data_IF_330692155107
#
_entry.id   IF_330692155107
#
_cell.length_a   1.000
_cell.length_b   1.000
_cell.length_c   1.000
_cell.angle_alpha   90.00
_cell.angle_beta   90.00
_cell.angle_gamma   90.00
#
_symmetry.space_group_name_H-M   'P 1'
#
loop_
_entity.id
_entity.type
_entity.pdbx_description
1 polymer ?
#
# COMPACT_ATOMS: atom_id res chain seq x y z
N UNK A 1 26.22 -9.81 58.24
CA UNK A 1 25.55 -8.92 58.12
C UNK A 1 25.07 -9.23 57.03
N UNK A 2 23.91 -10.18 56.44
CA UNK A 2 22.79 -10.68 57.04
C UNK A 2 21.77 -9.25 56.98
N UNK A 3 20.52 -10.12 56.25
CA UNK A 3 19.90 -11.27 55.59
C UNK A 3 19.34 -11.01 53.70
N UNK A 4 19.36 -11.86 52.62
CA UNK A 4 18.31 -12.96 52.90
C UNK A 4 16.80 -12.82 52.54
N UNK A 5 16.39 -12.94 52.19
CA UNK A 5 14.95 -13.68 52.42
C UNK A 5 14.76 -14.49 50.51
N UNK A 6 14.34 -15.42 50.69
CA UNK A 6 13.79 -16.50 49.60
C UNK A 6 12.34 -16.98 50.28
N UNK A 7 11.91 -17.66 49.35
CA UNK A 7 10.77 -18.36 49.67
C UNK A 7 9.38 -17.89 48.63
N UNK A 8 8.16 -18.48 48.23
CA UNK A 8 8.49 -19.76 47.14
C UNK A 8 7.05 -20.36 46.85
N UNK A 9 7.30 -20.73 45.60
CA UNK A 9 5.49 -21.39 45.09
C UNK A 9 4.81 -22.43 45.76
N UNK A 10 3.50 -22.47 45.45
CA UNK A 10 3.40 -23.91 44.65
C UNK A 10 2.12 -23.83 43.80
N UNK A 11 2.57 -24.66 43.16
CA UNK A 11 1.92 -26.39 42.20
C UNK A 11 0.26 -25.85 41.57
N UNK A 12 -0.10 -26.65 40.62
CA UNK A 12 -0.99 -26.99 40.14
C UNK A 12 -0.87 -28.01 38.97
N UNK A 13 -0.88 -29.21 38.95
CA UNK A 13 -1.03 -30.26 38.13
C UNK A 13 -2.49 -30.66 37.17
N UNK A 14 -2.12 -31.08 36.14
CA UNK A 14 -3.27 -31.32 34.94
C UNK A 14 -2.94 -32.54 34.04
N UNK A 15 -3.42 -33.76 34.28
CA UNK A 15 -2.71 -34.85 33.91
C UNK A 15 -3.20 -35.17 32.25
N UNK A 16 -2.59 -35.42 31.08
CA UNK A 16 -2.51 -36.44 30.31
C UNK A 16 -3.96 -36.98 30.47
N UNK A 17 -4.25 -37.58 28.82
CA UNK A 17 -4.76 -38.89 28.21
C UNK A 17 -4.33 -39.48 26.89
N UNK A 18 -3.50 -40.46 26.93
CA UNK A 18 -3.04 -40.73 25.60
C UNK A 18 -3.80 -41.89 25.45
N UNK A 19 -4.30 -42.31 24.65
CA UNK A 19 -5.14 -43.75 24.20
C UNK A 19 -4.39 -44.24 23.00
N UNK A 20 -3.81 -45.53 22.63
CA UNK A 20 -3.46 -46.44 21.97
C UNK A 20 -3.78 -48.15 21.96
N UNK A 21 -4.41 -48.72 21.61
CA UNK A 21 -4.45 -49.87 21.51
C UNK A 21 -5.43 -50.44 20.40
N UNK A 22 -4.78 -50.71 19.59
CA UNK A 22 -4.16 -52.76 19.27
C UNK A 22 -5.03 -53.61 18.49
N UNK A 23 -5.07 -54.17 17.64
CA UNK A 23 -5.53 -55.55 16.51
C UNK A 23 -6.56 -56.07 17.24
N UNK A 24 -7.30 -56.81 16.31
CA UNK A 24 -7.98 -57.92 16.20
C UNK A 24 -7.85 -59.09 14.41
N UNK A 25 -7.49 -59.73 14.80
CA UNK A 25 -6.94 -60.63 13.43
C UNK A 25 -7.94 -61.42 13.31
N UNK A 26 -9.05 -62.22 12.03
CA UNK A 26 -9.96 -63.06 12.08
C UNK A 26 -10.08 -64.01 10.84
N UNK A 27 -9.13 -65.03 10.64
CA UNK A 27 -9.57 -65.63 9.57
C UNK A 27 -10.26 -66.63 9.66
N UNK A 28 -11.42 -67.32 9.01
CA UNK A 28 -11.92 -69.22 9.16
C UNK A 28 -12.85 -69.14 8.04
N UNK A 29 -12.11 -70.19 7.33
CA UNK A 29 -12.72 -70.49 6.01
C UNK A 29 -13.84 -71.73 6.28
N UNK A 30 -14.87 -72.17 5.59
CA UNK A 30 -15.63 -73.41 5.17
C UNK A 30 -16.61 -73.40 4.17
N UNK A 31 -16.33 -73.63 3.12
CA UNK A 31 -16.46 -74.96 2.43
C UNK A 31 -17.97 -75.10 2.21
N UNK A 32 -17.92 -76.23 0.60
CA UNK A 32 -19.35 -76.45 0.22
C UNK A 32 -20.31 -76.05 -0.62
N UNK A 33 -20.46 -76.79 -1.48
CA UNK A 33 -20.26 -77.80 -2.13
C UNK A 33 -20.98 -77.94 -3.92
N UNK A 34 -20.80 -79.18 -4.50
CA UNK A 34 -21.11 -79.71 -5.53
C UNK A 34 -21.51 -78.81 -7.10
N UNK A 35 -20.75 -78.80 -8.11
CA UNK A 35 -21.09 -79.79 -9.27
C UNK A 35 -22.70 -79.30 -10.04
N UNK A 36 -22.09 -78.98 -11.56
CA UNK A 36 -22.77 -79.27 -12.65
C UNK A 36 -22.24 -78.91 -13.84
N UNK A 37 -22.00 -79.47 -14.04
CA UNK A 37 -20.95 -78.84 -15.73
C UNK A 37 -22.19 -78.77 -16.93
N UNK A 38 -22.51 -77.78 -17.38
CA UNK A 38 -23.34 -77.40 -18.89
C UNK A 38 -22.46 -76.98 -20.00
N UNK A 39 -22.34 -77.50 -20.76
CA UNK A 39 -21.75 -77.45 -21.99
C UNK A 39 -22.27 -76.41 -22.89
N UNK A 40 -21.21 -75.68 -23.44
CA UNK A 40 -21.47 -74.63 -24.67
C UNK A 40 -22.52 -73.42 -24.56
N UNK A 41 -21.75 -72.30 -24.97
CA UNK A 41 -21.43 -71.95 -26.31
C UNK A 41 -20.29 -71.06 -26.65
N UNK A 42 -19.44 -71.36 -27.38
CA UNK A 42 -18.09 -69.82 -27.77
C UNK A 42 -19.12 -68.24 -27.91
N UNK A 43 -19.27 -67.61 -27.24
CA UNK A 43 -19.95 -65.93 -27.53
C UNK A 43 -18.43 -65.49 -27.43
N UNK A 44 -17.95 -65.06 -28.44
CA UNK A 44 -17.33 -63.53 -28.82
C UNK A 44 -17.89 -62.20 -28.02
N UNK A 45 -17.26 -62.38 -27.01
CA UNK A 45 -17.19 -61.08 -26.04
C UNK A 45 -17.27 -59.74 -27.24
N UNK A 46 -17.59 -59.19 -27.98
CA UNK A 46 -17.68 -57.86 -28.47
C UNK A 46 -17.58 -56.74 -27.23
N UNK A 47 -16.53 -56.81 -26.79
CA UNK A 47 -16.21 -55.24 -26.02
C UNK A 47 -16.68 -53.79 -26.37
N UNK A 48 -18.09 -53.70 -26.05
CA UNK A 48 -18.65 -52.33 -26.70
C UNK A 48 -17.94 -51.55 -25.38
N UNK A 49 -16.80 -50.58 -26.25
CA UNK A 49 -16.11 -49.38 -25.87
C UNK A 49 -17.36 -48.28 -25.39
N UNK A 50 -17.50 -47.95 -24.72
CA UNK A 50 -18.70 -46.94 -23.93
C UNK A 50 -17.69 -45.76 -24.20
N UNK A 51 -18.45 -44.54 -25.09
CA UNK A 51 -17.60 -43.51 -25.17
C UNK A 51 -18.33 -42.63 -24.05
N UNK A 52 -17.36 -42.97 -23.15
CA UNK A 52 -17.04 -41.55 -22.67
C UNK A 52 -16.98 -40.08 -23.31
N UNK A 53 -18.02 -39.58 -23.06
CA UNK A 53 -18.23 -38.26 -23.74
C UNK A 53 -17.06 -37.36 -22.50
N UNK A 54 -15.87 -37.19 -23.46
CA UNK A 54 -14.71 -36.22 -22.78
C UNK A 54 -16.23 -34.82 -22.62
N UNK A 55 -16.62 -34.80 -21.55
CA UNK A 55 -17.00 -32.95 -21.15
C UNK A 55 -15.74 -32.20 -20.88
N UNK A 56 -15.40 -31.65 -21.83
CA UNK A 56 -14.51 -30.71 -22.21
C UNK A 56 -14.42 -29.87 -20.66
N UNK A 57 -13.41 -29.87 -19.80
CA UNK A 57 -13.35 -29.07 -18.06
C UNK A 57 -14.13 -28.12 -18.86
N UNK A 58 -14.81 -27.27 -17.37
CA UNK A 58 -15.51 -26.08 -17.75
C UNK A 58 -14.59 -24.86 -17.79
N UNK A 59 -14.66 -24.19 -18.56
CA UNK A 59 -13.22 -23.04 -18.57
C UNK A 59 -14.17 -22.27 -17.68
N UNK A 60 -13.64 -22.37 -16.25
CA UNK A 60 -14.00 -21.48 -15.25
C UNK A 60 -12.84 -20.21 -15.76
N UNK A 61 -14.21 -19.40 -16.03
CA UNK A 61 -13.57 -17.78 -16.59
C UNK A 61 -12.30 -17.01 -16.10
N UNK A 62 -10.81 -16.90 -16.19
CA UNK A 62 -10.30 -15.99 -15.99
C UNK A 62 -10.61 -15.46 -14.61
N UNK A 63 -10.61 -15.47 -13.63
CA UNK A 63 -11.05 -14.76 -12.40
C UNK A 63 -10.37 -13.01 -12.50
N UNK A 64 -11.18 -12.57 -12.45
CA UNK A 64 -11.49 -10.67 -12.48
C UNK A 64 -10.05 -10.73 -12.12
N UNK A 65 -9.11 -9.60 -12.83
CA UNK A 65 -7.87 -9.15 -11.99
C UNK A 65 -7.92 -8.38 -10.86
N UNK A 66 -7.35 -8.32 -10.06
CA UNK A 66 -7.44 -7.58 -8.69
C UNK A 66 -7.81 -5.75 -9.16
N UNK A 67 -8.56 -5.27 -8.19
CA UNK A 67 -8.25 -3.97 -8.40
C UNK A 67 -7.47 -3.65 -7.83
N UNK A 68 -6.73 -2.44 -8.96
CA UNK A 68 -5.68 -1.63 -8.46
C UNK A 68 -5.57 -1.14 -6.84
N UNK A 69 -4.34 -1.43 -5.98
CA UNK A 69 -4.16 -0.73 -5.20
C UNK A 69 -3.29 0.80 -4.94
N UNK A 70 -3.81 1.31 -4.15
CA UNK A 70 -3.66 2.88 -3.81
C UNK A 70 -2.89 2.79 -2.56
N UNK A 71 -1.62 2.87 -2.24
CA UNK A 71 -0.88 2.89 -0.92
C UNK A 71 -1.07 4.95 -0.57
N UNK A 72 -1.74 5.17 0.07
CA UNK A 72 -1.57 6.13 0.55
C UNK A 72 -0.53 6.73 1.97
N UNK A 73 0.47 7.34 2.05
CA UNK A 73 1.43 7.32 2.79
C UNK A 73 1.07 8.80 3.63
N UNK A 74 0.56 8.81 4.74
CA UNK A 74 0.32 10.06 5.72
C UNK A 74 2.30 9.91 6.25
N UNK A 75 2.57 11.34 6.07
CA UNK A 75 4.05 12.04 5.75
C UNK A 75 4.06 11.80 7.83
N UNK A 76 5.35 11.93 8.12
CA UNK A 76 5.69 11.69 9.45
C UNK A 76 5.36 10.58 10.34
N UNK A 77 5.01 11.06 11.86
CA UNK A 77 4.18 9.93 12.86
C UNK A 77 5.29 9.59 13.96
N UNK A 78 4.63 8.91 15.08
CA UNK A 78 5.50 9.20 16.42
C UNK A 78 6.18 9.79 16.70
N UNK A 79 7.55 9.86 16.82
CA UNK A 79 8.98 11.25 17.11
C UNK A 79 8.88 11.84 15.98
N UNK A 80 8.49 11.84 14.87
CA UNK A 80 8.26 13.11 13.85
C UNK A 80 7.12 14.01 13.91
N UNK A 81 7.57 15.09 14.37
CA UNK A 81 5.93 15.58 14.10
C UNK A 81 5.45 16.22 12.61
N UNK A 82 6.70 16.27 11.65
CA UNK A 82 6.69 16.81 10.83
C UNK A 82 6.90 18.59 10.89
N UNK A 83 6.28 19.23 10.12
CA UNK A 83 6.18 20.86 10.21
C UNK A 83 4.79 21.27 11.76
N UNK A 84 5.36 21.97 12.51
CA UNK A 84 4.51 22.71 13.62
C UNK A 84 4.19 23.77 12.91
N UNK A 85 2.99 23.72 12.43
CA UNK A 85 2.21 24.97 12.04
C UNK A 85 2.16 26.77 12.82
N UNK A 86 2.43 27.61 12.77
CA UNK A 86 2.30 28.81 13.43
C UNK A 86 1.01 28.67 14.25
N UNK A 87 0.01 28.00 14.81
CA UNK A 87 -0.44 27.82 16.25
C UNK A 87 -0.67 26.66 16.66
N UNK A 88 0.66 26.08 16.38
CA UNK A 88 0.98 24.83 16.76
C UNK A 88 0.81 23.62 17.11
N UNK A 89 -0.31 23.22 15.36
CA UNK A 89 -0.56 22.06 14.92
C UNK A 89 0.56 21.51 14.20
N UNK A 90 0.59 19.83 14.63
CA UNK A 90 1.09 19.25 14.32
C UNK A 90 1.02 18.68 12.49
N UNK A 91 1.34 18.65 11.53
CA UNK A 91 1.76 18.13 10.30
C UNK A 91 0.65 16.82 10.42
N UNK A 92 1.71 15.66 11.41
CA UNK A 92 1.31 13.97 11.13
C UNK A 92 0.08 13.98 11.75
N UNK A 93 -0.44 15.06 12.12
CA UNK A 93 -2.06 14.48 12.71
C UNK A 93 -2.99 14.86 11.14
N UNK A 94 -2.69 16.23 10.29
CA UNK A 94 -3.36 16.89 9.62
C UNK A 94 -2.85 15.43 8.29
N UNK A 95 -1.53 15.02 8.11
CA UNK A 95 -1.21 14.00 7.20
C UNK A 95 -2.21 12.69 7.32
N UNK A 96 -2.60 11.96 8.29
CA UNK A 96 -3.23 11.76 8.82
C UNK A 96 -4.69 11.42 8.97
N UNK A 97 -5.15 12.60 9.21
CA UNK A 97 -6.55 12.83 9.07
C UNK A 97 -7.29 12.93 7.32
N UNK A 98 -6.34 13.56 6.98
CA UNK A 98 -6.50 13.69 5.34
C UNK A 98 -6.33 12.21 4.20
N UNK A 99 -5.47 11.84 4.72
CA UNK A 99 -5.09 10.46 4.21
C UNK A 99 -6.47 9.59 4.44
N UNK A 100 -6.64 9.49 5.79
CA UNK A 100 -8.21 8.49 6.18
C UNK A 100 -9.18 8.85 5.70
N UNK A 101 -9.52 10.06 5.59
CA UNK A 101 -10.39 10.96 4.63
C UNK A 101 -10.26 10.18 3.32
N UNK A 102 -9.48 10.63 2.41
CA UNK A 102 -9.25 9.69 1.05
C UNK A 102 -9.33 8.42 0.88
N UNK A 103 -8.76 7.54 2.15
CA UNK A 103 -9.24 6.34 1.71
C UNK A 103 -10.48 6.01 2.31
N UNK A 104 -11.36 6.67 2.85
CA UNK A 104 -12.95 6.29 2.80
C UNK A 104 -12.87 6.49 1.75
N UNK A 105 -13.14 7.61 1.28
CA UNK A 105 -13.75 7.89 -0.38
C UNK A 105 -13.33 7.38 -1.31
N UNK A 106 -12.16 6.45 -1.82
CA UNK A 106 -11.63 5.76 -2.49
C UNK A 106 -12.14 4.17 -2.48
N UNK A 107 -12.67 3.72 -0.76
CA UNK A 107 -12.88 2.26 -0.83
C UNK A 107 -14.40 2.95 -0.99
N UNK A 108 -15.63 3.72 -0.70
CA UNK A 108 -16.58 3.88 -1.06
C UNK A 108 -16.78 3.73 -2.36
N UNK A 109 -16.22 3.74 -3.69
CA UNK A 109 -16.09 4.11 -4.76
C UNK A 109 -16.31 2.80 -5.28
N UNK A 110 -15.54 1.59 -4.70
CA UNK A 110 -15.63 0.42 -5.25
C UNK A 110 -15.02 -0.09 -6.42
N UNK A 111 -14.08 1.01 -6.21
CA UNK A 111 -12.83 1.01 -7.42
C UNK A 111 -11.78 0.69 -7.16
N UNK A 112 -11.23 0.52 -6.41
CA UNK A 112 -9.85 0.41 -5.38
C UNK A 112 -9.90 -0.71 -4.34
N UNK A 113 -8.47 -0.98 -4.16
CA UNK A 113 -8.05 -1.39 -3.17
C UNK A 113 -7.09 -0.18 -2.50
N UNK A 114 -7.34 0.16 -0.80
CA UNK A 114 -6.42 0.91 -0.67
C UNK A 114 -5.82 0.51 0.86
N UNK A 115 -4.78 0.80 0.89
CA UNK A 115 -3.70 0.71 2.43
C UNK A 115 -3.32 1.84 2.72
N UNK A 116 -2.96 1.97 3.87
CA UNK A 116 -2.32 3.06 4.26
C UNK A 116 -0.67 2.46 5.13
N UNK A 117 0.33 3.41 4.66
CA UNK A 117 1.61 3.20 5.57
C UNK A 117 1.41 2.94 6.64
N UNK A 118 0.48 3.50 7.68
CA UNK A 118 0.61 3.66 9.06
C UNK A 118 -1.23 4.56 9.11
N UNK A 119 -2.16 4.19 10.12
CA UNK A 119 -3.50 4.11 10.78
C UNK A 119 -3.44 4.56 11.96
N UNK A 120 -2.13 4.82 12.44
CA UNK A 120 -2.02 5.21 13.73
C UNK A 120 -0.37 6.37 13.75
N UNK A 121 -0.41 6.70 15.08
CA UNK A 121 0.17 7.77 15.38
C UNK A 121 1.90 7.34 15.72
N UNK A 122 2.36 6.10 14.60
CA UNK A 122 3.60 5.77 14.65
C UNK A 122 4.57 6.46 13.78
N UNK A 123 6.01 6.79 13.91
CA UNK A 123 7.44 6.56 13.17
C UNK A 123 7.18 5.28 12.42
N UNK A 124 7.31 5.74 10.95
CA UNK A 124 8.01 4.59 9.57
C UNK A 124 9.06 5.34 9.24
N UNK A 125 10.51 5.05 8.84
CA UNK A 125 11.45 5.33 8.00
C UNK A 125 11.22 5.38 6.83
N UNK A 126 11.37 6.53 5.85
CA UNK A 126 11.24 6.42 4.65
C UNK A 126 11.30 5.52 3.83
N UNK A 127 12.76 4.55 3.83
CA UNK A 127 12.03 3.13 2.93
C UNK A 127 11.46 2.66 3.70
N UNK A 128 11.29 2.20 5.04
CA UNK A 128 9.66 1.31 4.94
C UNK A 128 8.68 1.81 4.58
N UNK A 129 8.48 2.59 4.21
CA UNK A 129 6.91 3.08 3.98
C UNK A 129 6.62 2.68 2.00
N UNK A 130 7.96 2.76 1.54
CA UNK A 130 8.52 2.17 0.08
C UNK A 130 8.33 0.78 0.38
N UNK A 131 8.95 -0.17 1.32
CA UNK A 131 9.23 -1.59 1.36
C UNK A 131 7.27 -1.90 1.45
N UNK A 132 6.80 -1.25 2.42
CA UNK A 132 5.38 -1.49 2.55
C UNK A 132 4.42 -1.14 1.22
N UNK A 133 4.42 -0.49 0.51
CA UNK A 133 4.28 -0.21 -1.16
C UNK A 133 4.32 -1.40 -1.82
N UNK A 134 5.53 -1.77 -1.68
CA UNK A 134 6.05 -3.14 -2.43
C UNK A 134 5.21 -4.60 -1.88
N UNK A 135 5.31 -4.67 -0.90
CA UNK A 135 4.82 -5.57 -0.02
C UNK A 135 3.22 -5.75 -0.45
N UNK A 136 2.67 -5.04 -0.37
CA UNK A 136 0.86 -4.59 -1.38
C UNK A 136 1.13 -4.81 -2.13
N UNK A 137 2.33 -4.72 -3.03
CA UNK A 137 2.03 -4.84 -4.44
C UNK A 137 0.76 -3.35 -4.91
N UNK A 138 1.60 -2.39 -4.35
CA UNK A 138 0.23 -1.17 -4.82
C UNK A 138 0.92 -0.93 -6.47
N UNK A 139 -0.54 -0.54 -6.75
CA UNK A 139 -0.32 0.11 -8.67
C UNK A 139 -0.01 2.08 -8.32
N UNK A 140 -0.16 2.82 -7.22
CA UNK A 140 0.02 3.90 -7.18
C UNK A 140 0.65 4.03 -5.64
N UNK A 141 1.41 5.34 -5.36
CA UNK A 141 1.54 5.98 -4.08
C UNK A 141 1.29 6.82 -4.09
N UNK A 142 0.83 7.69 -3.09
CA UNK A 142 0.58 8.74 -3.02
C UNK A 142 0.83 9.07 -1.27
N UNK A 143 1.98 10.19 -1.11
CA UNK A 143 1.98 10.38 0.18
C UNK A 143 1.74 12.08 0.19
N UNK A 144 1.08 12.22 1.81
CA UNK A 144 0.07 13.09 1.78
C UNK A 144 1.44 14.37 2.94
N UNK A 145 1.41 15.35 2.34
CA UNK A 145 1.97 15.79 3.29
C UNK A 145 1.35 17.65 3.42
N UNK A 146 1.67 18.64 4.34
CA UNK A 146 1.41 19.42 4.66
C UNK A 146 2.93 20.33 5.06
N UNK A 147 3.82 20.69 4.69
CA UNK A 147 4.64 20.97 5.11
C UNK A 147 5.40 22.50 5.38
N UNK A 148 6.30 22.57 5.75
CA UNK A 148 6.18 24.62 6.22
C UNK A 148 7.91 25.28 5.12
N UNK A 149 7.19 25.99 5.22
CA UNK A 149 8.01 27.16 3.70
C UNK A 149 8.92 27.89 5.03
N UNK A 150 10.56 28.20 4.52
CA UNK A 150 10.47 29.56 5.22
C UNK A 150 9.95 31.18 5.09
N UNK A 151 9.07 31.28 3.68
CA UNK A 151 8.41 32.26 3.31
C UNK A 151 6.99 32.04 4.03
N UNK A 152 6.61 32.69 4.70
CA UNK A 152 5.52 32.27 5.12
C UNK A 152 4.00 32.72 4.23
N UNK A 153 4.59 33.85 3.52
CA UNK A 153 3.34 34.16 2.30
C UNK A 153 2.84 33.01 1.78
N UNK A 154 3.95 32.01 1.20
CA UNK A 154 3.65 31.10 0.15
C UNK A 154 2.70 29.93 0.82
N UNK A 155 1.34 30.32 0.32
CA UNK A 155 0.48 29.38 0.38
C UNK A 155 -0.31 28.52 -1.11
N UNK A 156 -0.99 27.71 -0.89
CA UNK A 156 -1.87 26.37 -1.54
C UNK A 156 -1.47 25.24 -1.94
N UNK A 157 -1.77 24.64 -2.39
CA UNK A 157 -1.23 22.91 -2.74
C UNK A 157 -0.43 23.18 -3.88
N UNK A 158 0.33 21.94 -4.06
CA UNK A 158 1.50 21.38 -4.76
C UNK A 158 1.66 19.98 -4.55
N UNK A 159 2.19 18.86 -5.85
CA UNK A 159 2.24 18.13 -6.15
C UNK A 159 3.53 17.99 -6.79
N UNK A 160 4.77 16.89 -6.30
CA UNK A 160 6.29 16.41 -6.41
C UNK A 160 6.18 15.28 -7.49
N UNK A 161 6.78 14.99 -7.82
CA UNK A 161 7.72 14.03 -8.59
C UNK A 161 9.16 13.70 -7.91
N UNK A 162 9.38 12.45 -8.32
CA UNK A 162 10.85 12.31 -7.80
C UNK A 162 11.83 12.72 -9.18
N UNK A 163 12.59 13.46 -8.82
CA UNK A 163 13.79 13.78 -10.14
C UNK A 163 15.48 13.89 -9.35
N UNK A 164 16.33 13.44 -9.73
CA UNK A 164 18.15 14.09 -9.44
C UNK A 164 18.08 15.45 -9.22
N UNK A 165 17.11 16.15 -10.27
CA UNK A 165 17.18 17.77 -9.94
C UNK A 165 16.38 18.27 -9.30
N UNK A 166 15.86 19.42 -8.91
CA UNK A 166 14.89 19.79 -8.11
C UNK A 166 14.59 21.37 -9.31
N UNK A 167 12.71 21.34 -9.15
CA UNK A 167 12.78 22.37 -10.08
C UNK A 167 13.12 24.06 -9.48
N UNK A 168 14.05 23.97 -8.32
CA UNK A 168 13.87 25.20 -7.52
C UNK A 168 14.64 25.36 -6.49
N UNK A 169 15.19 26.18 -5.74
CA UNK A 169 15.92 26.10 -4.57
C UNK A 169 15.10 25.45 -3.23
N UNK A 170 13.71 26.28 -3.52
CA UNK A 170 12.59 26.03 -2.40
C UNK A 170 12.25 24.17 -2.28
N UNK A 171 11.90 24.04 -3.65
CA UNK A 171 11.56 22.08 -3.78
C UNK A 171 12.91 21.57 -3.45
N UNK A 172 14.02 22.24 -3.70
CA UNK A 172 15.55 21.55 -2.87
C UNK A 172 15.90 21.52 -1.59
N UNK A 173 15.31 22.81 -1.02
CA UNK A 173 15.45 23.12 0.57
C UNK A 173 14.24 21.60 0.59
N UNK A 174 12.77 22.07 0.15
CA UNK A 174 11.61 20.91 1.03
C UNK A 174 12.51 19.38 0.86
N UNK A 175 13.02 18.98 -0.04
CA UNK A 175 13.16 17.69 -0.22
C UNK A 175 14.60 17.29 0.91
N UNK A 176 15.25 18.09 0.71
CA UNK A 176 16.33 18.08 2.07
C UNK A 176 15.92 17.99 4.02
N UNK A 177 15.06 18.87 3.52
CA UNK A 177 14.08 18.55 5.06
C UNK A 177 13.78 17.34 5.18
N UNK A 178 12.39 16.85 4.26
CA UNK A 178 12.10 16.08 4.61
C UNK A 178 12.58 14.47 3.86
N UNK A 179 13.93 14.31 3.38
CA UNK A 179 14.85 13.09 3.64
C UNK A 179 15.18 13.09 4.82
N UNK A 180 15.48 14.22 5.86
CA UNK A 180 15.76 13.93 7.32
C UNK A 180 15.23 13.44 8.15
N UNK A 181 13.68 13.20 7.64
CA UNK A 181 12.80 12.29 8.57
C UNK A 181 13.07 11.17 9.12
N UNK A 182 14.24 10.57 9.01
CA UNK A 182 14.85 9.55 9.46
C UNK A 182 15.82 9.33 10.79
N UNK A 183 16.12 10.98 10.95
CA UNK A 183 16.52 11.12 12.27
C UNK A 183 16.25 10.88 13.46
N UNK A 184 14.25 10.90 13.18
CA UNK A 184 14.07 10.21 14.48
C UNK A 184 13.90 8.74 14.48
N UNK A 185 13.83 7.58 13.76
CA UNK A 185 14.28 6.14 13.63
C UNK A 185 15.12 6.11 14.95
N UNK A 186 16.42 6.52 15.34
CA UNK A 186 17.21 6.27 16.18
C UNK A 186 18.41 5.77 15.51
N UNK A 187 19.47 4.98 16.22
CA UNK A 187 20.48 4.91 15.26
C UNK A 187 20.86 3.50 14.47
N UNK A 188 19.59 2.64 14.16
CA UNK A 188 19.80 1.91 13.48
C UNK A 188 18.80 2.51 12.06
N UNK A 189 18.55 3.21 11.70
CA UNK A 189 18.14 4.10 10.27
C UNK A 189 19.11 4.97 9.85
N UNK A 190 19.72 4.59 8.76
CA UNK A 190 20.76 5.41 8.23
C UNK A 190 20.02 6.64 6.85
N UNK A 191 20.26 7.66 7.21
CA UNK A 191 19.25 8.37 6.26
C UNK A 191 20.68 8.30 5.24
N UNK A 192 20.15 8.29 4.17
CA UNK A 192 20.44 7.80 2.34
C UNK A 192 21.19 9.28 2.25
N UNK A 193 22.54 8.66 1.61
CA UNK A 193 23.22 9.96 1.22
C UNK A 193 22.81 10.86 -0.36
N UNK A 194 22.88 11.76 -0.52
CA UNK A 194 22.50 12.66 -1.40
C UNK A 194 22.71 12.42 -2.63
N UNK A 195 23.82 11.53 -2.92
CA UNK A 195 24.57 10.86 -3.73
C UNK A 195 24.01 9.74 -4.27
N UNK A 196 23.67 8.85 -2.85
CA UNK A 196 22.82 7.83 -3.50
C UNK A 196 21.36 7.83 -3.71
N UNK A 197 20.77 9.17 -2.90
CA UNK A 197 19.90 9.44 -3.88
C UNK A 197 19.75 9.92 -5.09
N UNK A 198 20.83 10.23 -5.85
CA UNK A 198 20.94 10.70 -7.15
C UNK A 198 20.95 9.19 -8.26
N UNK A 199 21.47 8.15 -7.22
CA UNK A 199 21.72 7.13 -8.23
C UNK A 199 20.48 5.96 -8.16
N UNK A 200 19.85 6.25 -7.07
CA UNK A 200 18.47 6.01 -7.16
C UNK A 200 17.72 6.19 -8.27
N UNK A 201 17.34 7.68 -8.08
CA UNK A 201 16.29 7.91 -9.20
C UNK A 201 17.16 7.64 -10.14
N UNK A 202 18.14 7.36 -10.87
CA UNK A 202 18.50 6.94 -12.02
C UNK A 202 18.10 5.32 -12.53
N UNK A 203 17.44 5.00 -11.64
CA UNK A 203 16.98 3.17 -11.46
C UNK A 203 15.47 3.12 -11.80
N UNK A 204 14.71 4.17 -11.62
CA UNK A 204 13.20 4.32 -11.44
C UNK A 204 13.21 4.17 -13.37
N UNK A 205 11.73 3.38 -13.78
CA UNK A 205 11.68 2.88 -14.95
C UNK A 205 11.16 4.24 -15.77
N UNK A 206 11.57 4.22 -16.92
CA UNK A 206 10.68 5.46 -17.70
C UNK A 206 8.73 5.16 -17.81
N UNK A 207 8.57 4.37 -17.67
CA UNK A 207 7.04 4.00 -17.44
C UNK A 207 6.70 4.44 -15.86
N UNK A 208 7.48 3.97 -14.78
CA UNK A 208 7.40 4.63 -13.60
C UNK A 208 7.56 5.99 -13.60
N UNK A 209 8.27 7.28 -14.65
CA UNK A 209 8.64 8.58 -14.36
C UNK A 209 6.93 9.20 -15.14
N UNK A 210 7.28 8.80 -15.96
CA UNK A 210 5.55 8.70 -16.94
C UNK A 210 4.08 8.42 -16.52
N UNK A 211 4.29 7.65 -15.11
CA UNK A 211 3.07 7.70 -14.60
C UNK A 211 2.88 8.82 -13.02
N UNK A 212 4.12 9.00 -12.65
CA UNK A 212 4.34 9.85 -11.52
C UNK A 212 3.89 11.37 -12.35
N UNK A 213 4.32 10.99 -13.32
CA UNK A 213 4.12 12.89 -14.24
C UNK A 213 2.38 13.12 -14.67
N UNK A 214 2.13 11.97 -14.90
CA UNK A 214 0.53 11.81 -15.39
C UNK A 214 -0.53 11.88 -14.33
N UNK A 215 -0.13 11.07 -13.17
CA UNK A 215 -0.91 11.34 -11.50
C UNK A 215 -0.52 12.86 -11.17
N UNK A 216 0.77 13.49 -11.02
CA UNK A 216 0.74 14.81 -10.88
C UNK A 216 -0.40 15.47 -11.69
N UNK A 217 -0.33 15.81 -13.06
CA UNK A 217 -1.11 16.69 -13.96
C UNK A 217 -2.19 16.08 -13.24
N UNK A 218 -2.57 14.67 -13.28
CA UNK A 218 -4.17 15.01 -12.67
C UNK A 218 -4.72 15.39 -11.55
N UNK A 219 -3.47 15.49 -10.63
CA UNK A 219 -4.09 16.11 -9.18
C UNK A 219 -3.94 17.78 -9.34
N UNK A 220 -3.56 18.12 -10.21
CA UNK A 220 -3.34 19.77 -10.59
C UNK A 220 -4.77 19.81 -10.99
N UNK A 221 -5.17 19.26 -12.05
CA UNK A 221 -6.04 19.35 -12.86
C UNK A 221 -7.45 19.13 -11.51
N UNK A 222 -7.45 18.40 -10.95
CA UNK A 222 -8.29 18.22 -10.05
C UNK A 222 -8.62 19.09 -9.03
N UNK A 223 -7.56 19.53 -8.67
CA UNK A 223 -7.59 20.72 -7.70
C UNK A 223 -8.03 21.99 -8.02
N UNK A 224 -7.72 22.41 -9.40
CA UNK A 224 -7.50 24.04 -9.76
C UNK A 224 -9.22 24.81 -9.62
N UNK A 225 -10.20 23.49 -9.23
CA UNK A 225 -11.47 24.79 -9.66
C UNK A 225 -12.38 24.42 -8.39
N UNK A 226 -11.18 23.97 -7.04
CA UNK A 226 -11.30 24.06 -5.66
C UNK A 226 -10.36 24.21 -4.84
N UNK A 227 -9.33 23.66 -4.91
CA UNK A 227 -8.20 23.85 -4.04
C UNK A 227 -7.34 25.05 -4.97
N UNK A 228 -6.78 25.73 -3.56
CA UNK A 228 -5.99 26.91 -3.88
C UNK A 228 -4.29 26.06 -4.41
N UNK A 229 -4.14 26.50 -5.08
CA UNK A 229 -2.64 25.66 -6.00
C UNK A 229 -1.66 26.54 -6.00
N UNK A 230 -0.29 26.56 -6.03
CA UNK A 230 1.20 27.38 -6.30
C UNK A 230 1.00 27.79 -7.69
N UNK A 231 1.37 29.05 -7.87
CA UNK A 231 1.75 28.96 -9.20
C UNK A 231 2.29 28.10 -10.11
N UNK A 232 3.25 27.60 -10.13
CA UNK A 232 4.25 26.06 -10.36
C UNK A 232 3.41 24.62 -9.49
N UNK A 233 2.74 24.56 -9.58
CA UNK A 233 1.82 23.18 -8.54
C UNK A 233 2.43 22.15 -9.30
N UNK A 234 3.03 21.18 -9.82
CA UNK A 234 3.44 20.72 -10.63
C UNK A 234 5.00 20.63 -10.18
N UNK A 235 5.73 20.25 -9.20
CA UNK A 235 6.95 20.03 -9.08
C UNK A 235 8.29 18.95 -9.12
N UNK A 236 9.29 18.99 -8.64
CA UNK A 236 10.37 17.90 -8.70
C UNK A 236 11.38 18.34 -7.65
N UNK A 237 11.85 16.93 -7.07
CA UNK A 237 12.57 16.71 -6.30
C UNK A 237 13.24 15.73 -6.06
N UNK A 238 14.40 15.48 -5.34
CA UNK A 238 15.18 14.62 -4.91
C UNK A 238 14.36 13.96 -4.04
N UNK A 239 13.57 13.20 -3.49
CA UNK A 239 12.26 12.81 -2.13
C UNK A 239 12.17 11.43 -2.37
N UNK A 240 13.19 10.75 -1.43
CA UNK A 240 13.51 9.54 -0.69
C UNK A 240 12.20 8.73 -0.67
N UNK A 241 11.18 9.07 -0.28
CA UNK A 241 9.59 8.47 -0.02
C UNK A 241 9.58 8.15 -1.45
N UNK A 242 9.62 8.96 -2.73
CA UNK A 242 9.13 8.36 -4.18
C UNK A 242 9.82 7.99 -5.09
N UNK A 243 11.16 6.91 -4.35
CA UNK A 243 12.00 6.05 -4.62
C UNK A 243 11.60 4.57 -4.98
N UNK A 244 10.49 4.32 -5.70
CA UNK A 244 9.94 3.18 -6.31
C UNK A 244 10.28 2.97 -7.54
N UNK A 245 11.15 2.09 -8.09
CA UNK A 245 11.52 1.90 -9.69
C UNK A 245 10.56 1.55 -10.47
N UNK A 246 9.23 0.66 -9.63
CA UNK A 246 8.03 -0.10 -10.62
C UNK A 246 7.24 0.51 -10.06
N UNK A 247 6.61 1.22 -8.94
CA UNK A 247 5.36 1.77 -8.27
C UNK A 247 5.38 3.39 -8.79
N UNK A 248 4.49 4.22 -9.38
CA UNK A 248 4.17 5.37 -9.65
C UNK A 248 3.76 5.92 -8.37
N UNK A 249 4.66 7.05 -7.98
CA UNK A 249 4.88 7.74 -7.17
C UNK A 249 5.03 9.21 -7.26
N UNK A 250 3.84 9.90 -6.08
CA UNK A 250 3.69 11.32 -6.07
C UNK A 250 3.59 11.97 -4.54
N UNK A 251 4.48 12.77 -4.12
CA UNK A 251 4.15 13.38 -2.63
C UNK A 251 2.93 14.70 -3.17
N UNK A 252 1.93 14.51 -2.37
CA UNK A 252 1.38 16.04 -2.44
C UNK A 252 1.36 16.59 -1.28
N UNK A 253 1.53 18.52 -1.07
CA UNK A 253 1.38 19.24 -0.34
C UNK A 253 0.37 19.68 -0.29
N UNK A 254 -0.64 19.70 0.57
CA UNK A 254 -1.93 19.98 0.81
C UNK A 254 -2.25 21.64 1.18
N UNK A 255 -1.06 22.13 1.52
CA UNK A 255 -1.07 23.09 1.69
C UNK A 255 0.03 23.17 2.62
N UNK A 256 0.34 24.76 3.16
CA UNK A 256 1.84 25.02 3.85
C UNK A 256 1.42 25.16 5.40
N UNK A 257 2.25 24.77 6.29
CA UNK A 257 1.83 25.26 8.06
C UNK A 257 2.37 26.03 8.61
N UNK A 258 3.50 26.75 7.99
CA UNK A 258 4.19 27.96 8.11
C UNK A 258 3.07 28.90 7.46
N UNK A 259 2.28 28.80 7.02
CA UNK A 259 1.18 29.95 6.48
C UNK A 259 -0.32 29.65 7.31
N UNK A 260 -0.72 30.89 7.77
CA UNK A 260 -1.86 31.30 8.72
C UNK A 260 -3.26 30.68 8.38
N UNK A 261 -3.05 30.61 7.09
CA UNK A 261 -4.73 30.38 6.49
C UNK A 261 -4.55 29.05 5.44
N UNK A 262 -3.58 28.44 5.46
CA UNK A 262 -3.26 26.81 5.20
C UNK A 262 -3.87 26.25 6.42
N UNK A 263 -2.95 26.39 7.23
CA UNK A 263 -3.19 25.81 8.40
C UNK A 263 -4.29 25.54 9.15
N UNK A 264 -5.15 27.34 8.85
CA UNK A 264 -6.37 27.46 9.68
C UNK A 264 -7.58 26.32 8.55
N UNK A 265 -6.69 25.97 7.20
CA UNK A 265 -8.05 25.43 6.39
C UNK A 265 -7.69 24.18 6.60
N UNK A 266 -6.44 23.63 6.48
CA UNK A 266 -6.38 22.22 7.28
C UNK A 266 -6.84 21.60 8.25
N UNK A 267 -6.94 22.52 9.96
CA UNK A 267 -7.13 22.01 10.42
C UNK A 267 -8.90 21.91 10.44
N UNK A 268 -9.52 22.11 9.70
CA UNK A 268 -11.01 22.06 9.31
C UNK A 268 -11.17 20.66 8.86
N UNK A 269 -12.30 20.03 9.33
CA UNK A 269 -12.21 18.52 8.57
C UNK A 269 -13.11 18.54 7.11
N UNK A 270 -14.02 19.65 6.91
CA UNK A 270 -14.91 20.04 5.44
C UNK A 270 -13.72 20.33 4.49
N UNK A 271 -12.16 20.88 4.87
CA UNK A 271 -11.62 21.11 4.23
C UNK A 271 -10.52 19.85 3.59
N UNK A 272 -10.46 19.11 4.81
CA UNK A 272 -9.43 17.68 4.23
C UNK A 272 -10.59 16.86 3.56
N UNK A 273 -12.21 17.20 3.47
CA UNK A 273 -12.74 16.25 2.66
C UNK A 273 -12.97 16.63 1.26
N UNK A 274 -13.09 18.10 0.40
CA UNK A 274 -12.54 18.74 -0.25
C UNK A 274 -11.28 18.21 -0.97
N UNK A 275 -10.38 18.34 -0.46
CA UNK A 275 -8.55 17.98 -0.81
C UNK A 275 -9.06 16.43 -0.94
N UNK A 276 -9.67 15.71 -0.02
CA UNK A 276 -9.84 14.27 -0.46
C UNK A 276 -10.72 14.02 -1.74
N UNK A 277 -11.74 14.60 -1.92
CA UNK A 277 -12.36 14.45 -3.15
C UNK A 277 -12.09 14.99 -4.14
N UNK A 278 -10.99 15.75 -4.35
CA UNK A 278 -10.27 16.22 -5.46
C UNK A 278 -9.46 15.42 -5.98
N UNK A 279 -8.72 14.54 -4.54
CA UNK A 279 -7.84 13.79 -4.57
C UNK A 279 -8.30 12.05 -5.10
N UNK A 280 -9.43 12.08 -5.11
CA UNK A 280 -9.81 10.58 -5.68
C UNK A 280 -10.26 10.89 -6.82
N UNK A 281 -10.80 12.42 -7.25
CA UNK A 281 -11.13 12.42 -8.92
C UNK A 281 -9.91 12.49 -9.66
N UNK A 282 -8.21 12.95 -9.29
CA UNK A 282 -7.58 12.38 -9.72
C UNK A 282 -7.00 11.11 -9.67
N UNK A 283 -7.09 10.69 -8.65
CA UNK A 283 -6.80 8.70 -8.57
C UNK A 283 -7.60 8.58 -10.01
N UNK A 284 -8.91 8.52 -10.40
CA UNK A 284 -10.07 8.05 -10.81
C UNK A 284 -9.30 8.61 -12.76
N UNK A 285 -9.21 9.53 -12.85
CA UNK A 285 -8.66 10.38 -13.93
C UNK A 285 -7.13 9.50 -14.15
N UNK A 286 -5.84 9.23 -13.26
CA UNK A 286 -5.13 8.33 -13.74
C UNK A 286 -5.22 7.23 -14.06
N UNK A 287 -6.19 6.58 -13.43
CA UNK A 287 -6.39 5.09 -13.61
C UNK A 287 -7.57 4.87 -15.18
N UNK A 288 -8.31 5.78 -15.24
CA UNK A 288 -9.16 6.11 -16.35
C UNK A 288 -8.27 5.61 -17.65
N UNK A 289 -7.26 6.84 -17.93
CA UNK A 289 -6.11 6.87 -18.92
C UNK A 289 -5.43 5.38 -19.05
N UNK A 290 -4.94 4.69 -18.36
CA UNK A 290 -4.39 3.64 -17.67
C UNK A 290 -5.22 2.34 -18.62
N UNK A 291 -6.31 2.35 -17.89
CA UNK A 291 -7.29 1.03 -18.75
C UNK A 291 -7.85 1.62 -19.52
N UNK A 292 -7.07 2.23 -20.83
CA UNK A 292 -7.49 2.36 -22.05
C UNK A 292 -6.76 1.68 -23.11
N UNK A 293 -5.32 1.02 -22.53
CA UNK A 293 -4.45 0.68 -23.66
C UNK A 293 -4.81 -1.01 -23.90
N UNK A 294 -5.74 -2.08 -22.76
CA UNK A 294 -5.82 -3.30 -22.65
C UNK A 294 -7.04 -3.55 -23.24
N UNK A 295 -7.98 -2.16 -23.33
CA UNK A 295 -9.58 -3.13 -24.01
C UNK A 295 -9.31 -2.69 -25.15
N UNK A 296 -8.70 -2.84 -26.54
CA UNK A 296 -8.71 -2.43 -27.75
C UNK A 296 -7.88 -3.45 -28.78
N UNK A 297 -7.52 -4.75 -27.76
CA UNK A 297 -7.07 -6.07 -28.89
C UNK A 297 -7.66 -7.39 -28.19
N UNK A 298 -8.92 -7.50 -28.11
CA UNK A 298 -9.72 -8.37 -27.30
C UNK A 298 -10.74 -8.36 -28.68
#
# INVERSE_FOLDING_TARGET
MDADHSERAPAGRGRRAVLLATLGAGLAARAGDAGAAVHRTAAHSAVAHARHSLRAPAIVGRAAAPLPLVMLDPGHGGKDPGAIGVSGTYEKHIAEAAAAELQRQLLASGAYRVAMTRTDDRFIPLEGRVEIAHAHSASLFISMHADALTDRSVRGASVYTLSGQASDAQSAALARTENSADRFGGPQVHANSPEVAAILSSLVSEETRRGAAHMASSVVDAFRPRIGLLSHPARHAAFVVLKSADIPSVLVEMGFMSNRMDEAALRQAGHRMMVAGAMKQAVDRYFASAGGVTRLTG
#
